data_IF_015171345992
#
_entry.id   IF_015171345992
#
_cell.length_a   1.000
_cell.length_b   1.000
_cell.length_c   1.000
_cell.angle_alpha   90.00
_cell.angle_beta   90.00
_cell.angle_gamma   90.00
#
_symmetry.space_group_name_H-M   'P 1'
#
loop_
_entity.id
_entity.type
_entity.pdbx_description
1 polymer ?
#
# COMPACT_ATOMS: atom_id res chain seq x y z
N UNK A 1 -2.02 5.75 -0.32
CA UNK A 1 -1.03 4.52 -0.42
C UNK A 1 -0.29 4.80 -1.61
N UNK A 2 0.69 4.65 -1.87
CA UNK A 2 1.80 4.68 -2.80
C UNK A 2 0.87 3.74 -4.17
N UNK A 3 0.88 4.07 -5.27
CA UNK A 3 0.64 3.05 -6.50
C UNK A 3 1.66 3.12 -7.38
N UNK A 4 1.45 1.59 -8.63
CA UNK A 4 2.71 1.41 -9.43
C UNK A 4 3.28 2.93 -9.96
N UNK A 5 2.35 3.44 -10.40
CA UNK A 5 3.28 5.12 -11.27
C UNK A 5 4.11 5.65 -10.20
N UNK A 6 3.66 5.75 -9.37
CA UNK A 6 4.73 6.63 -7.69
C UNK A 6 6.16 6.35 -8.35
N UNK A 7 6.33 4.41 -8.58
CA UNK A 7 7.72 3.88 -9.14
C UNK A 7 8.64 3.86 -10.08
N UNK A 8 7.42 4.67 -11.28
CA UNK A 8 8.11 4.67 -12.85
C UNK A 8 9.12 5.62 -12.46
N UNK A 9 9.91 5.20 -13.76
CA UNK A 9 11.43 5.85 -13.91
C UNK A 9 11.00 7.51 -13.82
N UNK A 10 10.11 7.85 -14.35
CA UNK A 10 10.16 9.07 -14.85
C UNK A 10 9.59 10.03 -13.09
N UNK A 11 9.06 8.98 -12.60
CA UNK A 11 8.93 9.40 -11.09
C UNK A 11 9.84 9.61 -10.02
N UNK A 12 10.72 8.50 -10.20
CA UNK A 12 12.07 8.02 -9.22
C UNK A 12 13.22 9.51 -9.97
N UNK A 13 12.96 9.38 -11.04
CA UNK A 13 14.00 10.65 -11.89
C UNK A 13 13.78 12.37 -11.59
N UNK A 14 12.19 12.00 -11.12
CA UNK A 14 12.05 13.65 -10.72
C UNK A 14 12.92 14.67 -9.95
N UNK A 15 13.29 15.87 -10.24
CA UNK A 15 13.81 16.65 -9.25
C UNK A 15 13.43 16.76 -8.32
N UNK A 16 12.30 17.16 -8.11
CA UNK A 16 11.50 17.46 -6.05
C UNK A 16 11.88 16.16 -5.68
N UNK A 17 11.37 14.63 -6.46
CA UNK A 17 11.83 13.68 -5.76
C UNK A 17 13.28 13.76 -5.14
N UNK A 18 14.31 13.52 -6.37
CA UNK A 18 15.55 13.50 -5.85
C UNK A 18 16.17 14.61 -5.00
N UNK A 19 15.41 15.75 -4.67
CA UNK A 19 15.67 16.90 -3.68
C UNK A 19 15.26 16.45 -2.41
N UNK A 20 14.27 15.79 -2.31
CA UNK A 20 13.23 15.68 -1.05
C UNK A 20 14.08 14.38 -0.36
N UNK A 21 15.21 12.96 -1.22
CA UNK A 21 15.50 12.23 -1.14
C UNK A 21 17.01 12.40 -0.51
N UNK A 22 17.88 13.71 -1.19
CA UNK A 22 19.17 14.15 -0.72
C UNK A 22 18.79 14.80 0.66
N UNK A 23 18.14 14.65 1.48
CA UNK A 23 18.17 15.32 2.71
C UNK A 23 17.63 14.08 3.53
N UNK A 24 17.25 13.21 3.49
CA UNK A 24 17.10 11.83 3.84
C UNK A 24 18.56 11.47 4.78
N UNK A 25 18.23 11.38 5.95
CA UNK A 25 19.72 10.40 6.52
C UNK A 25 18.94 9.16 7.44
N UNK A 26 19.43 8.06 7.13
CA UNK A 26 18.94 6.69 7.32
C UNK A 26 20.09 6.30 8.48
N UNK A 27 19.21 5.91 9.82
CA UNK A 27 20.28 5.78 10.67
C UNK A 27 19.85 4.14 11.45
N UNK A 28 20.57 3.77 11.72
CA UNK A 28 20.37 2.50 12.62
C UNK A 28 19.59 1.80 13.79
N UNK A 29 18.59 1.70 14.38
CA UNK A 29 18.11 2.24 15.54
C UNK A 29 18.60 1.29 16.64
N UNK A 30 19.77 0.97 16.31
CA UNK A 30 20.29 -0.54 17.49
C UNK A 30 19.81 -1.23 18.36
N UNK A 31 20.10 -2.28 19.49
CA UNK A 31 19.73 -3.14 20.05
C UNK A 31 17.99 -3.29 20.29
N UNK A 32 17.52 -1.94 20.44
CA UNK A 32 16.06 -2.04 20.94
C UNK A 32 15.42 -2.25 19.48
N UNK A 33 15.41 -2.05 18.67
CA UNK A 33 15.08 -1.96 17.55
C UNK A 33 15.17 -3.47 16.55
N UNK A 34 16.14 -3.98 17.08
CA UNK A 34 17.17 -5.09 16.42
C UNK A 34 15.94 -6.11 17.51
N UNK A 35 15.53 -6.09 18.42
CA UNK A 35 15.22 -6.86 19.53
C UNK A 35 14.19 -7.36 18.88
N UNK A 36 13.19 -6.58 18.20
CA UNK A 36 11.63 -6.29 17.81
C UNK A 36 11.27 -7.38 16.66
N UNK A 37 12.92 -7.69 15.92
CA UNK A 37 12.90 -8.72 14.54
C UNK A 37 13.00 -9.48 14.48
N UNK A 38 12.31 -10.59 14.43
CA UNK A 38 11.19 -10.60 12.96
C UNK A 38 9.70 -9.96 14.10
N UNK A 39 9.52 -10.00 15.39
CA UNK A 39 8.10 -10.03 15.56
C UNK A 39 7.41 -8.07 15.12
N UNK A 40 8.07 -7.50 14.90
CA UNK A 40 7.47 -6.77 13.68
C UNK A 40 8.70 -6.03 13.00
N UNK A 41 8.44 -4.65 12.48
CA UNK A 41 9.49 -4.13 11.72
C UNK A 41 9.29 -2.78 12.41
N UNK A 42 9.91 -2.21 12.97
CA UNK A 42 10.28 -1.07 13.99
C UNK A 42 10.90 -0.06 13.40
N UNK A 43 10.07 1.29 12.86
CA UNK A 43 10.32 2.10 12.21
C UNK A 43 10.29 3.57 13.01
N UNK A 44 10.89 4.90 12.62
CA UNK A 44 10.53 5.99 13.16
C UNK A 44 11.31 7.01 11.78
N UNK A 45 10.44 7.59 11.39
CA UNK A 45 10.56 8.94 11.14
C UNK A 45 10.52 10.36 12.17
N UNK A 46 11.46 11.09 11.83
CA UNK A 46 11.82 12.38 12.38
C UNK A 46 12.14 13.59 11.15
N UNK A 47 11.13 14.60 11.18
CA UNK A 47 11.28 15.42 10.35
C UNK A 47 11.89 16.90 10.86
N UNK A 48 12.69 17.54 10.78
CA UNK A 48 13.58 18.59 11.38
C UNK A 48 12.90 19.91 10.73
N UNK A 49 12.50 20.92 10.94
CA UNK A 49 12.02 22.31 10.33
C UNK A 49 13.00 23.46 11.17
N UNK A 50 13.34 24.21 10.74
CA UNK A 50 14.07 25.38 11.43
C UNK A 50 13.83 25.86 12.53
N UNK A 51 12.20 25.74 12.91
CA UNK A 51 11.97 26.07 14.19
C UNK A 51 11.32 24.55 15.35
N UNK A 52 11.03 23.79 14.31
CA UNK A 52 10.24 22.43 15.24
C UNK A 52 10.87 21.20 14.32
N UNK A 53 10.81 20.28 15.29
CA UNK A 53 10.76 18.97 14.97
C UNK A 53 9.55 18.33 14.92
N UNK A 54 9.33 17.42 14.40
CA UNK A 54 7.99 16.37 14.19
C UNK A 54 8.70 14.62 14.45
N UNK A 55 7.78 13.93 15.04
CA UNK A 55 7.81 13.03 15.21
C UNK A 55 7.29 11.90 14.75
N UNK A 56 6.94 10.60 14.58
CA UNK A 56 6.22 9.78 13.85
C UNK A 56 5.67 8.86 15.13
N UNK A 57 6.81 8.93 16.16
CA UNK A 57 6.98 8.02 17.37
C UNK A 57 7.30 6.58 16.53
N UNK A 58 7.88 5.11 17.71
CA UNK A 58 8.39 4.35 16.94
C UNK A 58 6.61 3.43 16.52
N UNK A 59 6.96 2.91 15.25
CA UNK A 59 5.96 1.97 14.49
C UNK A 59 6.48 0.76 14.71
N UNK A 60 6.06 -0.03 15.38
CA UNK A 60 6.39 -1.47 15.60
C UNK A 60 5.38 -2.65 14.54
N UNK A 61 4.20 -2.07 14.31
CA UNK A 61 3.49 -3.13 13.52
C UNK A 61 2.89 -1.96 12.45
N UNK A 62 2.90 -1.74 11.51
CA UNK A 62 2.68 -0.62 10.35
C UNK A 62 1.52 -1.45 9.64
N UNK A 63 0.49 -0.67 9.02
CA UNK A 63 -0.66 -1.25 8.69
C UNK A 63 -1.42 -2.33 7.73
N UNK A 64 -0.16 -2.50 7.50
CA UNK A 64 -0.42 -4.10 6.87
C UNK A 64 0.41 -5.35 7.38
N UNK A 65 0.55 -4.90 8.87
CA UNK A 65 1.23 -6.33 9.28
C UNK A 65 -0.13 -6.94 10.42
N UNK A 66 0.09 -8.18 10.57
CA UNK A 66 -0.93 -8.92 11.47
C UNK A 66 -0.94 -8.40 12.40
N UNK A 67 -0.32 -8.15 13.07
CA UNK A 67 -0.22 -7.62 14.43
C UNK A 67 -0.62 -6.17 14.63
N UNK A 68 -1.28 -5.99 13.42
CA UNK A 68 -1.24 -4.24 14.23
C UNK A 68 -2.81 -4.35 14.11
N UNK A 69 -3.30 -3.29 14.98
CA UNK A 69 -4.91 -3.08 15.72
C UNK A 69 -5.11 -1.62 15.54
N UNK A 70 -4.36 -0.56 15.57
CA UNK A 70 -4.84 0.47 15.09
C UNK A 70 -5.57 1.03 13.55
N UNK A 71 -5.23 0.39 12.63
CA UNK A 71 -5.56 0.03 11.07
C UNK A 71 -7.56 0.32 11.09
N UNK A 72 -8.09 0.75 10.51
CA UNK A 72 -9.23 0.39 9.45
C UNK A 72 -8.81 -0.26 8.05
N UNK A 73 -8.79 -1.94 8.79
CA UNK A 73 -8.29 -2.42 7.26
C UNK A 73 -9.39 -2.59 6.39
N UNK A 74 -10.38 -2.61 6.28
CA UNK A 74 -11.77 -2.59 5.71
C UNK A 74 -11.54 -1.46 4.44
N UNK A 75 -11.00 -0.15 4.89
CA UNK A 75 -11.02 0.77 4.02
C UNK A 75 -9.36 0.85 3.69
N UNK A 76 -8.69 0.32 4.11
CA UNK A 76 -7.63 0.49 3.67
C UNK A 76 -7.46 -0.75 2.56
N UNK A 77 -7.96 -1.86 2.47
CA UNK A 77 -7.82 -2.72 1.39
C UNK A 77 -8.83 -2.41 0.51
N UNK A 78 -10.14 -1.83 0.58
CA UNK A 78 -10.65 -1.19 -0.35
C UNK A 78 -9.98 0.08 -1.49
N UNK A 79 -9.58 0.60 -0.47
CA UNK A 79 -8.81 1.30 -1.42
C UNK A 79 -7.61 0.93 -1.78
N UNK A 80 -6.59 0.02 -1.82
CA UNK A 80 -5.86 -0.40 -2.23
C UNK A 80 -6.54 -1.43 -3.58
N UNK A 81 -7.72 -2.02 -3.27
CA UNK A 81 -8.17 -2.80 -4.60
C UNK A 81 -8.37 -2.10 -5.63
N UNK A 82 -9.01 -1.00 -5.17
CA UNK A 82 -9.38 -0.06 -6.28
C UNK A 82 -8.49 1.05 -7.33
N UNK A 83 -7.61 1.50 -6.12
CA UNK A 83 -6.28 2.17 -6.89
C UNK A 83 -5.50 0.86 -7.80
N UNK A 84 -5.39 -0.53 -7.81
CA UNK A 84 -4.52 -1.54 -8.57
C UNK A 84 -5.66 -1.57 -9.53
N UNK A 85 -6.74 -1.99 -8.94
CA UNK A 85 -8.19 -2.42 -10.09
C UNK A 85 -8.23 -1.53 -11.66
N UNK A 86 -8.49 -0.06 -10.91
CA UNK A 86 -8.57 0.99 -12.10
C UNK A 86 -7.77 0.82 -13.16
N UNK A 87 -6.71 0.14 -13.06
CA UNK A 87 -5.40 0.33 -13.98
C UNK A 87 -5.65 -0.98 -15.33
N UNK A 88 -6.54 -1.65 -14.89
CA UNK A 88 -6.93 -3.15 -15.41
C UNK A 88 -8.53 -3.13 -16.29
N UNK A 89 -9.38 -2.55 -15.29
CA UNK A 89 -10.78 -2.44 -15.70
C UNK A 89 -11.44 -1.10 -15.08
N UNK A 90 -12.93 -1.36 -15.92
CA UNK A 90 -13.50 -0.25 -16.17
C UNK A 90 -14.17 0.02 -14.31
N UNK A 91 -14.78 1.50 -14.04
CA UNK A 91 -14.98 1.56 -12.80
C UNK A 91 -16.27 0.21 -12.46
N UNK A 92 -17.43 -0.02 -13.80
CA UNK A 92 -18.20 -0.93 -13.44
C UNK A 92 -17.80 -2.06 -13.15
N UNK A 93 -16.45 -2.85 -13.69
CA UNK A 93 -16.42 -4.02 -14.15
C UNK A 93 -15.35 -4.37 -12.54
N UNK A 94 -14.42 -3.28 -11.95
CA UNK A 94 -14.28 -2.89 -10.97
C UNK A 94 -15.03 -3.25 -9.40
N UNK A 95 -15.90 -2.50 -9.72
CA UNK A 95 -17.22 -2.65 -8.12
C UNK A 95 -17.61 -4.20 -8.29
N UNK A 96 -17.87 -4.58 -9.54
CA UNK A 96 -18.38 -5.98 -9.67
C UNK A 96 -17.62 -6.91 -8.92
N UNK A 97 -16.24 -6.80 -9.57
CA UNK A 97 -15.21 -7.84 -9.09
C UNK A 97 -14.94 -8.00 -7.75
N UNK A 98 -15.19 -6.97 -7.08
CA UNK A 98 -15.20 -6.58 -5.70
C UNK A 98 -15.86 -6.87 -4.99
N UNK A 99 -17.48 -7.03 -5.12
CA UNK A 99 -18.82 -7.17 -4.42
C UNK A 99 -18.71 -8.57 -5.04
N UNK A 100 -18.08 -9.22 -5.69
CA UNK A 100 -18.08 -11.14 -5.63
C UNK A 100 -16.89 -11.87 -5.04
N UNK A 101 -15.87 -10.60 -4.77
CA UNK A 101 -14.58 -11.16 -3.40
C UNK A 101 -15.24 -11.29 -2.30
N UNK A 102 -15.80 -10.44 -2.03
CA UNK A 102 -16.71 -9.83 -0.69
C UNK A 102 -17.92 -10.98 -0.35
N UNK A 103 -18.05 -11.62 -1.53
CA UNK A 103 -18.93 -12.36 -1.12
C UNK A 103 -18.78 -14.05 -0.69
N UNK A 104 -17.05 -14.30 -1.51
CA UNK A 104 -16.98 -15.30 -1.69
C UNK A 104 -16.79 -16.83 -0.54
N UNK A 105 -17.37 -16.26 0.56
CA UNK A 105 -17.83 -17.41 1.39
C UNK A 105 -19.12 -17.85 1.06
N UNK A 106 -19.99 -17.04 0.08
CA UNK A 106 -21.38 -17.75 0.00
C UNK A 106 -21.40 -18.30 -1.55
N UNK A 107 -20.39 -18.12 -1.98
CA UNK A 107 -19.99 -18.18 -3.27
C UNK A 107 -20.01 -19.90 -4.08
N UNK A 108 -21.24 -20.16 -4.68
CA UNK A 108 -20.93 -21.65 -5.84
C UNK A 108 -19.21 -21.64 -6.31
N UNK A 109 -18.91 -23.35 -6.46
CA UNK A 109 -17.72 -23.47 -7.54
C UNK A 109 -17.49 -22.88 -8.89
N UNK A 110 -18.89 -22.69 -9.19
CA UNK A 110 -18.96 -21.97 -10.64
C UNK A 110 -19.10 -20.68 -10.65
N UNK A 111 -19.62 -19.80 -9.19
CA UNK A 111 -19.12 -18.66 -9.56
C UNK A 111 -17.54 -18.47 -8.77
N UNK A 112 -17.21 -19.14 -8.15
CA UNK A 112 -15.65 -19.27 -8.23
C UNK A 112 -14.76 -19.24 -9.46
N UNK A 113 -14.79 -20.43 -9.99
CA UNK A 113 -14.26 -20.69 -11.60
C UNK A 113 -14.55 -18.78 -12.47
N UNK A 114 -15.81 -18.43 -12.08
CA UNK A 114 -15.75 -17.14 -13.49
C UNK A 114 -15.25 -15.78 -12.54
N UNK A 115 -14.63 -15.73 -11.32
CA UNK A 115 -14.00 -14.62 -10.34
C UNK A 115 -12.69 -14.06 -11.57
N UNK A 116 -12.13 -14.72 -12.26
CA UNK A 116 -11.30 -14.83 -13.07
C UNK A 116 -11.71 -14.19 -14.69
N UNK A 117 -12.61 -14.19 -15.12
CA UNK A 117 -13.02 -14.08 -17.02
C UNK A 117 -13.74 -13.00 -16.72
N UNK A 118 -12.52 -12.09 -17.07
CA UNK A 118 -13.05 -10.45 -17.04
C UNK A 118 -13.40 -10.54 -18.47
N UNK A 119 -14.51 -9.95 -18.73
CA UNK A 119 -15.18 -9.38 -20.28
C UNK A 119 -14.19 -8.06 -20.23
N UNK A 120 -14.22 -7.32 -19.74
CA UNK A 120 -13.64 -5.51 -20.06
C UNK A 120 -12.41 -5.39 -19.47
N UNK A 121 -11.32 -5.97 -19.66
CA UNK A 121 -10.04 -5.59 -19.96
C UNK A 121 -9.55 -4.74 -20.89
N UNK A 122 -9.02 -3.26 -20.13
CA UNK A 122 -8.09 -2.29 -20.50
C UNK A 122 -7.15 -3.01 -20.72
N UNK A 123 -6.92 -3.28 -21.96
CA UNK A 123 -5.59 -3.38 -22.62
C UNK A 123 -4.58 -2.38 -23.37
N UNK A 124 -4.16 -1.86 -22.07
CA UNK A 124 -3.32 -0.67 -22.70
C UNK A 124 -1.77 -0.68 -23.22
N UNK A 125 -2.14 -0.25 -24.43
CA UNK A 125 -0.81 -0.74 -24.94
C UNK A 125 0.12 -0.01 -24.37
N UNK A 126 1.75 -0.73 -24.22
CA UNK A 126 2.35 -0.09 -23.32
C UNK A 126 3.04 0.40 -24.88
#
# INVERSE_FOLDING_TARGET
MLGPEDYSDAAIRDPQTQAWIAKIECLHGGPEYDSEYPRGIPTKVTIHFEDKQLDSGKILFPAGHSCCSSSNFDLLLQHKFELLGRQALSAAALKEVQQQLLQLEAATPAEVLQLYEFKDLLLQQQ
#
